data_IF_069003215490
#
_entry.id   IF_069003215490
#
_cell.length_a   1.000
_cell.length_b   1.000
_cell.length_c   1.000
_cell.angle_alpha   90.00
_cell.angle_beta   90.00
_cell.angle_gamma   90.00
#
_symmetry.space_group_name_H-M   'P 1'
#
loop_
_entity.id
_entity.type
_entity.pdbx_description
1 polymer ?
#
# COMPACT_ATOMS: atom_id res chain seq x y z
N UNK A 1 -0.65 29.82 -3.44
CA UNK A 1 0.31 28.49 -3.75
C UNK A 1 0.63 27.66 -2.44
N UNK A 2 0.77 27.62 -1.40
CA UNK A 2 0.71 26.58 -0.36
C UNK A 2 -0.69 25.58 -0.38
N UNK A 3 -2.12 26.02 -0.67
CA UNK A 3 -2.81 24.80 -1.20
C UNK A 3 -2.65 24.04 -2.53
N UNK A 4 -2.39 24.50 -3.34
CA UNK A 4 -1.54 23.64 -4.46
C UNK A 4 -0.50 22.41 -4.11
N UNK A 5 0.31 22.76 -3.16
CA UNK A 5 1.54 21.71 -2.64
C UNK A 5 0.58 20.87 -1.88
N UNK A 6 -0.33 21.48 -1.08
CA UNK A 6 -1.17 20.19 -0.01
C UNK A 6 -1.90 19.46 -0.56
N UNK A 7 -2.64 19.75 -1.58
CA UNK A 7 -3.42 18.88 -2.20
C UNK A 7 -2.40 17.58 -3.61
N UNK A 8 -1.39 18.56 -4.02
CA UNK A 8 -0.81 17.20 -4.77
C UNK A 8 0.14 16.10 -3.77
N UNK A 9 0.59 16.61 -2.43
CA UNK A 9 0.96 15.93 -1.63
C UNK A 9 0.15 14.86 -0.94
N UNK A 10 -1.38 15.19 -0.64
CA UNK A 10 -2.33 14.54 -0.57
C UNK A 10 -3.27 13.55 -1.74
N UNK A 11 -3.02 14.16 -2.64
CA UNK A 11 -3.41 13.27 -4.04
C UNK A 11 -2.31 12.04 -4.35
N UNK A 12 -0.93 12.65 -4.20
CA UNK A 12 0.00 11.87 -4.18
C UNK A 12 -0.08 10.47 -3.12
N UNK A 13 -0.22 10.85 -2.07
CA UNK A 13 -0.44 9.65 -0.82
C UNK A 13 -1.32 8.70 -1.31
N UNK A 14 -2.67 9.19 -1.63
CA UNK A 14 -3.67 8.23 -2.25
C UNK A 14 -3.74 7.31 -3.71
N UNK A 15 -3.73 8.71 -4.88
CA UNK A 15 -3.30 8.16 -5.99
C UNK A 15 -2.17 8.48 -6.62
N UNK A 16 -1.55 7.99 -6.46
CA UNK A 16 -0.26 8.87 -7.32
C UNK A 16 0.14 9.38 -8.44
N UNK A 17 -0.71 8.51 -9.48
CA UNK A 17 -0.59 8.71 -10.81
C UNK A 17 -1.38 9.49 -11.28
N UNK A 18 -2.47 10.27 -10.24
CA UNK A 18 -3.16 11.46 -10.40
C UNK A 18 -2.61 12.45 -10.18
N UNK A 19 -1.56 12.64 -9.35
CA UNK A 19 -0.94 13.63 -9.32
C UNK A 19 0.68 14.45 -9.98
N UNK A 20 0.51 13.72 -11.04
CA UNK A 20 1.17 13.96 -12.31
C UNK A 20 0.17 14.84 -13.13
N UNK A 21 -0.73 14.82 -13.77
CA UNK A 21 -1.60 15.21 -14.48
C UNK A 21 -2.10 16.71 -13.75
N UNK A 22 -2.48 16.78 -12.28
CA UNK A 22 -2.82 17.86 -11.37
C UNK A 22 -1.54 18.51 -11.08
N UNK A 23 -0.32 18.29 -11.31
CA UNK A 23 0.94 19.09 -11.34
C UNK A 23 1.45 19.80 -12.52
N UNK A 24 0.62 19.25 -13.27
CA UNK A 24 1.02 19.81 -14.84
C UNK A 24 -0.26 21.11 -14.64
N UNK A 25 -1.65 20.79 -14.51
CA UNK A 25 -2.49 21.80 -14.20
C UNK A 25 -1.95 22.81 -12.96
N UNK A 26 -0.99 22.39 -12.12
CA UNK A 26 -0.80 23.61 -11.10
C UNK A 26 0.18 24.31 -11.98
N UNK A 27 1.00 23.88 -12.97
CA UNK A 27 2.08 24.64 -13.61
C UNK A 27 3.35 24.61 -12.25
N UNK A 28 3.71 23.32 -12.32
CA UNK A 28 5.18 22.82 -11.08
C UNK A 28 5.85 22.52 -12.09
N UNK A 29 7.27 23.32 -11.93
CA UNK A 29 8.32 22.36 -12.42
C UNK A 29 8.71 21.31 -12.21
N UNK A 30 9.94 20.36 -13.20
CA UNK A 30 10.38 19.32 -12.89
C UNK A 30 10.37 19.05 -11.59
N UNK A 31 11.65 20.07 -11.02
CA UNK A 31 12.31 19.23 -9.75
C UNK A 31 11.05 19.61 -9.01
N UNK A 32 10.02 20.21 -8.33
CA UNK A 32 9.15 20.21 -7.19
C UNK A 32 8.09 19.31 -7.57
N UNK A 33 7.60 19.23 -8.69
CA UNK A 33 6.58 17.75 -8.78
C UNK A 33 7.46 16.09 -8.47
N UNK A 34 8.83 16.53 -8.75
CA UNK A 34 9.13 15.05 -8.09
C UNK A 34 9.58 15.23 -6.71
N UNK A 35 9.65 16.48 -6.14
CA UNK A 35 10.40 16.52 -4.84
C UNK A 35 8.77 16.16 -3.87
N UNK A 36 7.34 17.53 -4.41
CA UNK A 36 6.24 16.70 -2.93
C UNK A 36 5.50 15.24 -3.58
N UNK A 37 5.93 14.98 -4.91
CA UNK A 37 4.77 13.56 -4.97
C UNK A 37 5.91 12.67 -4.50
N UNK A 38 7.09 12.74 -4.36
CA UNK A 38 7.93 11.75 -3.51
C UNK A 38 7.46 11.90 -2.18
N UNK A 39 7.51 13.33 -1.58
CA UNK A 39 7.34 13.27 0.03
C UNK A 39 6.24 12.76 -0.06
N UNK A 40 5.09 13.37 -0.69
CA UNK A 40 3.73 12.87 -0.23
C UNK A 40 3.47 11.45 -1.15
N UNK A 41 4.07 10.57 -1.25
CA UNK A 41 3.73 8.93 -1.72
C UNK A 41 4.86 7.92 -0.56
N UNK A 42 5.83 8.60 -0.05
CA UNK A 42 6.58 7.87 1.03
C UNK A 42 5.93 8.58 2.34
N UNK A 43 5.10 9.73 2.36
CA UNK A 43 4.86 9.20 3.60
C UNK A 43 2.85 8.79 3.94
N UNK A 44 2.46 8.50 2.19
CA UNK A 44 1.45 7.58 2.09
C UNK A 44 1.64 6.19 2.76
N UNK A 45 2.88 5.93 2.06
CA UNK A 45 3.30 4.49 2.18
C UNK A 45 3.50 4.07 3.74
N UNK A 46 3.80 5.22 4.62
CA UNK A 46 4.24 5.57 5.94
C UNK A 46 2.79 5.20 6.59
N UNK A 47 2.33 6.24 6.36
CA UNK A 47 0.88 6.39 7.13
C UNK A 47 -0.43 5.77 7.01
N UNK A 48 -0.64 4.43 5.38
CA UNK A 48 -0.96 3.33 5.01
C UNK A 48 -0.86 2.23 5.90
N UNK A 49 0.78 2.42 6.04
CA UNK A 49 2.01 1.16 6.26
C UNK A 49 1.72 0.91 7.58
N UNK A 50 1.75 1.67 8.41
CA UNK A 50 1.60 2.37 10.19
C UNK A 50 -0.24 1.71 9.90
N UNK A 51 -1.18 2.64 9.82
CA UNK A 51 -2.83 2.12 9.60
C UNK A 51 -2.98 1.19 9.37
N UNK A 52 -2.78 0.21 8.19
CA UNK A 52 -3.09 -0.96 8.27
C UNK A 52 -3.12 -2.05 9.53
N UNK A 53 -2.30 -1.48 10.05
CA UNK A 53 -2.12 -2.65 11.78
C UNK A 53 -3.59 -2.10 12.52
N UNK A 54 -3.62 0.00 12.65
CA UNK A 54 -4.67 -0.18 13.36
C UNK A 54 -6.11 -0.68 12.87
N UNK A 55 -6.44 -0.68 11.82
CA UNK A 55 -7.66 -0.96 10.96
C UNK A 55 -7.92 -2.61 11.43
N UNK A 56 -6.94 -3.27 10.88
CA UNK A 56 -7.07 -4.66 11.69
C UNK A 56 -7.27 -4.64 13.00
N UNK A 57 -6.73 -4.30 13.72
CA UNK A 57 -6.89 -3.82 15.34
C UNK A 57 -8.48 -3.86 15.39
N UNK A 58 -8.64 -2.46 14.97
CA UNK A 58 -9.90 -2.28 15.21
C UNK A 58 -10.94 -3.14 14.78
N UNK A 59 -10.68 -3.47 13.75
CA UNK A 59 -11.51 -4.47 12.89
C UNK A 59 -11.92 -5.67 13.96
N UNK A 60 -11.11 -6.26 14.67
CA UNK A 60 -11.10 -7.56 15.28
C UNK A 60 -11.88 -6.90 16.46
N UNK A 61 -11.22 -6.19 17.18
CA UNK A 61 -11.93 -5.59 18.31
C UNK A 61 -13.51 -5.30 18.46
N UNK A 62 -14.15 -4.53 17.64
CA UNK A 62 -15.27 -4.43 16.97
C UNK A 62 -15.90 -5.70 16.70
N UNK A 63 -15.12 -6.69 15.91
CA UNK A 63 -16.10 -7.86 15.61
C UNK A 63 -16.45 -9.16 16.74
N UNK A 64 -15.15 -8.83 17.70
CA UNK A 64 -14.84 -9.73 18.95
C UNK A 64 -15.87 -9.31 19.94
N UNK A 65 -16.01 -7.69 19.99
CA UNK A 65 -16.82 -7.04 20.74
C UNK A 65 -18.27 -7.15 20.60
N UNK A 66 -18.52 -6.92 19.77
CA UNK A 66 -19.86 -7.76 18.96
C UNK A 66 -20.69 -9.58 18.84
N UNK A 67 -19.35 -10.12 18.82
CA UNK A 67 -19.85 -11.46 19.39
C UNK A 67 -19.66 -12.21 20.57
N UNK A 68 -18.68 -11.40 21.61
CA UNK A 68 -18.74 -11.79 22.86
C UNK A 68 -19.77 -10.92 23.64
N UNK A 69 -21.08 -9.62 23.31
CA UNK A 69 -21.78 -9.60 23.74
C UNK A 69 -23.47 -10.68 23.56
N UNK A 70 -23.16 -11.32 22.33
CA UNK A 70 -24.22 -12.36 22.11
C UNK A 70 -23.37 -13.94 22.26
N UNK A 71 -23.89 -14.45 23.33
CA UNK A 71 -23.97 -15.78 23.75
C UNK A 71 -23.95 -17.07 22.91
N UNK A 72 -24.55 -16.76 22.15
CA UNK A 72 -25.05 -17.87 21.14
C UNK A 72 -24.24 -17.73 19.76
N UNK A 73 -23.04 -16.82 20.07
CA UNK A 73 -22.01 -17.07 18.71
C UNK A 73 -20.46 -17.08 19.45
N UNK A 74 -20.44 -17.41 20.73
CA UNK A 74 -19.35 -17.76 21.23
C UNK A 74 -17.97 -19.13 20.21
N UNK A 75 -18.78 -19.80 19.87
CA UNK A 75 -17.87 -20.80 18.75
C UNK A 75 -17.30 -19.75 17.31
N UNK A 76 -18.33 -18.94 16.95
CA UNK A 76 -17.87 -18.26 15.64
C UNK A 76 -16.52 -17.34 16.05
N UNK A 77 -17.03 -16.92 17.32
CA UNK A 77 -15.98 -15.87 18.31
C UNK A 77 -14.43 -16.72 18.22
N UNK A 78 -14.73 -18.13 18.23
CA UNK A 78 -13.28 -18.82 18.86
C UNK A 78 -12.70 -19.43 17.62
N UNK A 79 -13.94 -19.49 16.48
CA UNK A 79 -13.34 -19.97 14.55
C UNK A 79 -13.05 -18.68 14.26
N UNK A 80 -13.40 -17.34 14.43
CA UNK A 80 -12.46 -15.89 13.86
C UNK A 80 -11.57 -15.75 14.28
N UNK A 81 -11.13 -16.03 15.47
CA UNK A 81 -9.97 -15.85 16.69
C UNK A 81 -9.02 -17.06 16.04
N UNK A 82 -8.97 -18.54 15.89
CA UNK A 82 -8.59 -19.17 15.47
C UNK A 82 -8.13 -19.24 14.17
N UNK A 83 -9.07 -18.48 13.55
CA UNK A 83 -8.74 -18.60 12.04
C UNK A 83 -7.76 -16.59 11.69
N UNK A 84 -8.24 -16.25 13.00
CA UNK A 84 -7.24 -15.06 12.79
C UNK A 84 -5.25 -15.63 12.78
N UNK A 85 -5.54 -16.90 14.50
CA UNK A 85 -3.72 -17.32 14.31
C UNK A 85 -3.65 -18.02 12.93
N UNK A 86 -4.34 -18.59 12.32
CA UNK A 86 -4.04 -19.27 10.79
C UNK A 86 -3.32 -18.59 9.90
N UNK A 87 -3.63 -17.36 9.83
CA UNK A 87 -3.56 -15.76 9.25
C UNK A 87 -2.22 -15.53 9.46
N UNK A 88 -2.11 -15.26 10.82
CA UNK A 88 -0.80 -15.15 11.38
C UNK A 88 0.29 -15.92 11.93
N UNK A 89 0.33 -17.32 11.11
CA UNK A 89 0.75 -18.61 11.94
C UNK A 89 1.91 -17.85 11.96
N UNK A 90 2.29 -18.40 13.54
CA UNK A 90 4.20 -18.81 14.10
C UNK A 90 3.90 -20.50 13.73
N UNK A 91 4.47 -20.46 12.34
CA UNK A 91 4.88 -21.55 11.58
C UNK A 91 3.77 -22.46 10.83
N UNK A 92 4.23 -22.76 9.36
CA UNK A 92 3.08 -22.77 8.00
C UNK A 92 2.08 -23.93 8.68
N UNK A 93 1.05 -23.89 8.14
CA UNK A 93 0.28 -25.56 7.26
C UNK A 93 0.33 -25.51 5.98
N UNK A 94 1.03 -26.34 5.53
CA UNK A 94 0.65 -26.35 4.30
C UNK A 94 -0.19 -26.72 3.48
N UNK A 95 -0.78 -26.02 2.61
CA UNK A 95 -2.43 -26.12 1.98
C UNK A 95 -2.28 -26.14 0.70
N UNK A 96 -2.03 -27.14 -0.11
CA UNK A 96 -2.02 -28.04 -1.30
C UNK A 96 -2.64 -27.32 -2.24
N UNK A 97 -3.40 -26.46 -2.42
CA UNK A 97 -4.12 -26.16 -3.64
C UNK A 97 -3.42 -25.86 -4.71
N UNK A 98 -3.90 -25.83 -6.07
CA UNK A 98 -3.20 -25.47 -7.50
C UNK A 98 -3.45 -23.96 -7.41
N UNK A 99 -4.18 -22.99 -7.19
CA UNK A 99 -4.36 -21.91 -6.99
C UNK A 99 -3.04 -21.27 -5.75
N UNK A 100 -3.00 -21.54 -4.68
CA UNK A 100 -2.23 -21.76 -4.10
C UNK A 100 -0.66 -22.32 -4.48
N UNK A 101 -0.53 -22.98 -5.01
CA UNK A 101 0.62 -22.88 -5.64
C UNK A 101 1.24 -21.79 -6.88
N UNK A 102 -0.09 -21.52 -7.40
CA UNK A 102 0.36 -20.74 -8.76
C UNK A 102 0.69 -19.12 -7.66
N UNK A 103 -0.11 -18.86 -7.02
CA UNK A 103 0.13 -17.76 -6.06
C UNK A 103 1.71 -17.89 -5.55
N UNK A 104 1.85 -18.69 -4.92
CA UNK A 104 3.36 -18.93 -4.44
C UNK A 104 4.00 -18.62 -5.73
N UNK A 105 4.15 -19.66 -6.85
CA UNK A 105 5.06 -19.17 -7.77
C UNK A 105 5.20 -17.46 -7.98
N UNK A 106 3.97 -17.10 -8.27
CA UNK A 106 4.28 -15.46 -8.49
C UNK A 106 4.86 -14.77 -7.99
N UNK A 107 5.05 -14.86 -5.52
CA UNK A 107 5.34 -14.82 -5.10
C UNK A 107 7.06 -15.05 -5.19
N UNK A 108 7.36 -16.24 -5.05
CA UNK A 108 8.21 -16.58 -5.28
C UNK A 108 9.32 -16.23 -6.73
N UNK A 109 8.86 -15.85 -7.55
CA UNK A 109 9.25 -15.31 -8.79
C UNK A 109 9.55 -13.74 -9.29
N UNK A 110 8.43 -12.91 -8.83
CA UNK A 110 8.27 -11.67 -8.77
C UNK A 110 9.26 -10.74 -7.28
N UNK A 111 8.66 -11.92 -6.18
CA UNK A 111 8.99 -11.45 -4.75
C UNK A 111 8.61 -9.80 -4.15
N UNK A 112 8.66 -9.11 -2.92
CA UNK A 112 8.73 -7.99 -2.54
C UNK A 112 8.55 -6.79 -3.65
N UNK A 113 10.11 -7.00 -4.29
CA UNK A 113 9.99 -5.91 -5.65
C UNK A 113 9.05 -5.51 -6.64
N UNK A 114 8.42 -7.15 -6.92
CA UNK A 114 7.54 -6.78 -8.21
C UNK A 114 6.09 -6.05 -7.70
N UNK A 115 6.14 -6.73 -6.33
CA UNK A 115 4.29 -5.95 -5.74
C UNK A 115 4.73 -4.59 -5.74
N UNK A 116 5.92 -4.19 -5.00
CA UNK A 116 6.35 -2.91 -4.98
C UNK A 116 6.62 -2.04 -6.15
N UNK A 117 7.33 -2.54 -7.07
CA UNK A 117 7.12 -1.51 -8.21
C UNK A 117 5.55 -1.60 -8.88
N UNK A 118 4.89 -2.61 -8.81
CA UNK A 118 3.83 -1.89 -9.74
C UNK A 118 2.39 -1.65 -8.62
N UNK A 119 2.92 -1.48 -7.59
CA UNK A 119 2.31 -0.43 -6.43
C UNK A 119 1.78 1.22 -7.00
N UNK A 120 2.91 1.54 -7.48
CA UNK A 120 2.63 3.90 -7.33
C UNK A 120 1.64 3.58 -8.79
N UNK A 121 1.81 3.03 -9.74
CA UNK A 121 1.45 2.20 -11.05
C UNK A 121 -0.07 2.11 -10.91
N UNK A 122 -0.21 0.60 -10.97
CA UNK A 122 -1.34 0.35 -10.53
C UNK A 122 -2.10 -0.16 -9.32
N UNK A 123 -1.91 0.31 -8.29
CA UNK A 123 -2.60 -0.06 -7.39
C UNK A 123 -2.05 1.13 -5.98
N UNK A 124 -3.15 1.90 -6.14
CA UNK A 124 -3.06 2.72 -5.45
C UNK A 124 -2.87 2.61 -4.17
N UNK A 125 -1.64 3.44 -3.74
CA UNK A 125 -0.66 3.48 -2.37
C UNK A 125 -1.56 2.94 -0.54
N UNK A 126 -2.63 3.15 -0.66
CA UNK A 126 -3.51 2.54 0.56
C UNK A 126 -3.40 1.23 0.51
N UNK A 127 -3.83 0.57 -1.04
CA UNK A 127 -4.19 -0.57 -1.29
C UNK A 127 -2.62 -1.70 -1.18
N UNK A 128 -1.71 -1.07 -1.97
CA UNK A 128 -0.35 -1.50 -2.38
C UNK A 128 0.50 -2.24 -1.14
N UNK A 129 0.55 -0.82 -0.59
CA UNK A 129 0.79 -1.00 1.00
C UNK A 129 0.26 -2.07 1.67
N UNK A 130 -1.04 -1.70 2.00
CA UNK A 130 -1.98 -2.97 3.02
C UNK A 130 -1.27 -4.31 2.13
N UNK A 131 -1.30 -4.56 0.92
CA UNK A 131 -1.26 -5.84 0.34
C UNK A 131 0.57 -6.63 0.43
N UNK A 132 1.43 -5.25 -0.03
CA UNK A 132 2.98 -5.59 0.70
C UNK A 132 2.86 -5.93 2.52
N UNK A 133 2.22 -5.11 3.04
CA UNK A 133 2.37 -5.76 4.57
C UNK A 133 2.19 -7.00 5.03
N UNK A 134 0.30 -6.97 4.17
CA UNK A 134 -0.06 -8.57 4.28
C UNK A 134 0.94 -9.64 3.94
N UNK A 135 1.35 -9.86 2.75
CA UNK A 135 2.12 -10.74 1.81
C UNK A 135 3.93 -10.93 2.76
N UNK A 136 4.57 -10.02 2.81
CA UNK A 136 5.69 -9.77 3.23
C UNK A 136 6.15 -9.55 4.84
N UNK A 137 4.66 -9.20 5.51
CA UNK A 137 4.86 -8.64 7.08
C UNK A 137 5.25 -7.19 6.50
N UNK A 138 5.48 -6.18 7.99
CA UNK A 138 5.48 -5.06 8.06
C UNK A 138 7.05 -5.00 8.65
N UNK A 139 7.99 -5.58 7.86
CA UNK A 139 9.58 -4.99 8.36
C UNK A 139 10.09 -3.77 7.42
N UNK A 140 11.20 -3.31 8.08
CA UNK A 140 12.35 -2.11 7.68
C UNK A 140 12.27 -2.16 5.70
N UNK A 141 12.65 -3.84 5.79
CA UNK A 141 12.37 -3.99 4.10
C UNK A 141 11.41 -3.23 3.36
N UNK A 142 10.62 -4.18 3.86
CA UNK A 142 9.19 -3.99 2.84
C UNK A 142 8.68 -2.73 2.71
N UNK A 143 8.64 -1.63 3.58
CA UNK A 143 8.61 -0.35 3.50
C UNK A 143 9.94 0.08 2.74
N UNK A 144 10.90 -0.11 3.08
CA UNK A 144 12.42 0.73 2.20
C UNK A 144 12.06 0.51 0.67
N UNK A 145 11.70 -0.54 0.05
CA UNK A 145 11.54 -1.36 -1.01
C UNK A 145 10.03 -0.29 -1.75
N UNK A 146 8.89 -0.56 -0.71
CA UNK A 146 8.15 0.68 -0.90
C UNK A 146 8.06 2.37 -1.35
N UNK A 147 9.23 2.62 -0.40
CA UNK A 147 9.30 4.07 -0.67
C UNK A 147 10.40 4.23 -1.79
N UNK A 148 11.06 2.99 -1.70
CA UNK A 148 12.33 3.16 -3.38
C UNK A 148 11.68 3.17 -4.74
N UNK A 149 10.21 1.80 -4.78
CA UNK A 149 9.21 2.28 -5.32
C UNK A 149 8.24 2.95 -6.03
N UNK A 150 8.46 4.30 -4.75
CA UNK A 150 7.60 5.56 -5.03
C UNK A 150 8.67 6.52 -6.26
N UNK A 151 10.19 6.50 -5.22
CA UNK A 151 11.42 7.24 -5.79
C UNK A 151 11.48 7.10 -7.28
N UNK A 152 10.93 5.63 -7.77
CA UNK A 152 11.39 5.22 -8.76
C UNK A 152 10.56 5.95 -9.68
N UNK A 153 9.17 5.81 -9.33
CA UNK A 153 8.09 6.32 -10.13
C UNK A 153 7.92 7.66 -10.50
N UNK A 154 8.33 8.39 -9.28
CA UNK A 154 8.34 9.94 -9.41
C UNK A 154 9.17 10.54 -10.58
N UNK A 155 10.47 9.63 -10.49
CA UNK A 155 11.44 10.28 -11.45
C UNK A 155 10.96 10.14 -12.50
N UNK A 156 10.33 8.49 -13.02
CA UNK A 156 10.10 8.08 -14.25
C UNK A 156 8.52 9.12 -14.65
N UNK A 157 7.57 9.19 -14.10
CA UNK A 157 6.81 10.00 -14.41
C UNK A 157 6.55 11.49 -14.85
N UNK A 158 7.47 12.06 -13.93
CA UNK A 158 7.96 13.22 -14.32
C UNK A 158 8.99 13.63 -15.78
N UNK A 159 9.71 12.22 -15.72
CA UNK A 159 10.68 12.34 -17.01
C UNK A 159 9.21 12.37 -18.24
N UNK A 160 8.61 11.52 -18.00
CA UNK A 160 8.19 11.40 -19.06
C UNK A 160 6.91 12.51 -19.63
N UNK A 161 6.07 12.97 -18.48
CA UNK A 161 5.61 14.16 -18.64
C UNK A 161 6.63 15.29 -19.12
N UNK A 162 7.36 15.87 -18.99
CA UNK A 162 8.71 16.77 -19.09
C UNK A 162 9.01 16.13 -21.02
N UNK A 163 9.18 15.29 -21.03
CA UNK A 163 9.41 14.58 -23.10
C UNK A 163 8.07 14.59 -23.51
N UNK A 164 7.09 14.78 -23.47
CA UNK A 164 5.65 14.35 -23.98
C UNK A 164 5.71 16.18 -24.04
N UNK A 165 6.27 17.40 -23.31
CA UNK A 165 6.30 18.60 -23.86
C UNK A 165 4.65 19.46 -23.00
N UNK A 166 3.87 18.10 -22.31
CA UNK A 166 3.15 19.16 -21.52
C UNK A 166 3.43 20.55 -20.64
N UNK A 167 3.83 21.49 -20.81
CA UNK A 167 4.44 22.59 -20.07
C UNK A 167 3.80 22.14 -18.03
N UNK A 168 5.14 21.78 -18.04
CA UNK A 168 5.09 21.98 -16.29
C UNK A 168 5.65 23.17 -16.32
#
# INVERSE_FOLDING_TARGET
>A
MLYKIFTLILISSIKFIFAFPLAIGYQFSFHTTILYTSVGGIFGVLFFGFLSDELIRFYNWFVLMYLHKHQKFKGLAKSIKDNYRQIFPKKQRKIFSKRSKRFVRIKQRYGLAGIALLTPLILSIPIGTFLAIRFYKRTKKTIFFLCISVLFWSLTMSSIVYYTGFRY
#
